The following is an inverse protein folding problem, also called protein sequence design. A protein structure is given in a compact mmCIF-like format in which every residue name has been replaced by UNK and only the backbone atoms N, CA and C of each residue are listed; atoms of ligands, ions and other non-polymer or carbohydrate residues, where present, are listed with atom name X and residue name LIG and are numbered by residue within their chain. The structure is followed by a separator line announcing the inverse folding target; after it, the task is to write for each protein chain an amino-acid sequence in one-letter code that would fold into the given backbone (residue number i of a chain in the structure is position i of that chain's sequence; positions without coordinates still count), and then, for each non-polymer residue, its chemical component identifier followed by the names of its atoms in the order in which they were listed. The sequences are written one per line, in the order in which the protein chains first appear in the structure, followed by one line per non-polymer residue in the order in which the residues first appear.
data_IF_106661237146
#
_entry.id   IF_106661237146
#
_cell.length_a   1.000
_cell.length_b   1.000
_cell.length_c   1.000
_cell.angle_alpha   90.00
_cell.angle_beta   90.00
_cell.angle_gamma   90.00
#
_symmetry.space_group_name_H-M   'P 1'
#
loop_
_entity.id
_entity.type
_entity.pdbx_description
1 polymer ?
#
# COMPACT_ATOMS: atom_id res chain seq x y z
N UNK A 1 -8.13 -22.50 7.61
CA UNK A 1 -7.50 -20.84 8.17
C UNK A 1 -6.36 -20.62 7.29
N UNK A 2 -5.13 -21.73 7.23
CA UNK A 2 -3.96 -21.32 6.03
C UNK A 2 -4.25 -20.64 4.91
N UNK A 3 -5.46 -21.16 4.17
CA UNK A 3 -5.54 -20.18 2.64
C UNK A 3 -5.86 -18.76 2.80
N UNK A 4 -6.41 -18.31 3.85
CA UNK A 4 -6.90 -16.88 3.99
C UNK A 4 -5.58 -16.18 4.26
N UNK A 5 -4.67 -16.79 4.98
CA UNK A 5 -3.79 -16.06 5.69
C UNK A 5 -2.77 -15.92 4.43
N UNK A 6 -2.44 -17.03 3.32
CA UNK A 6 -1.52 -17.18 2.60
C UNK A 6 -2.20 -15.79 1.29
N UNK A 7 -3.43 -15.71 1.31
CA UNK A 7 -3.52 -15.43 0.48
C UNK A 7 -3.68 -13.37 0.90
N UNK A 8 -4.04 -13.02 2.26
CA UNK A 8 -3.41 -12.16 2.89
C UNK A 8 -2.24 -11.61 2.87
N UNK A 9 -1.19 -12.37 3.30
CA UNK A 9 0.13 -12.65 2.96
C UNK A 9 0.52 -12.04 1.58
N UNK A 10 0.73 -12.81 0.38
CA UNK A 10 0.58 -12.93 -1.06
C UNK A 10 0.13 -11.29 -1.48
N UNK A 11 -1.21 -11.24 -0.80
CA UNK A 11 -1.10 -9.55 -1.26
C UNK A 11 -0.81 -8.44 -0.72
N UNK A 12 -0.54 -8.84 0.67
CA UNK A 12 0.44 -7.65 1.17
C UNK A 12 1.36 -7.64 0.20
N UNK A 13 2.49 -8.76 0.20
CA UNK A 13 4.02 -8.75 -0.81
C UNK A 13 3.42 -8.26 -2.03
N UNK A 14 2.49 -8.10 -2.57
CA UNK A 14 2.52 -7.72 -3.98
C UNK A 14 2.42 -6.60 -3.63
N UNK A 15 1.20 -6.10 -2.77
CA UNK A 15 1.19 -4.45 -2.66
C UNK A 15 2.23 -3.55 -2.19
N UNK A 16 3.12 -4.22 -1.71
CA UNK A 16 4.03 -3.94 -1.23
C UNK A 16 5.45 -3.38 -2.11
N UNK A 17 5.59 -4.07 -3.11
CA UNK A 17 6.39 -4.56 -4.25
C UNK A 17 5.88 -3.50 -5.19
N UNK A 18 4.50 -3.31 -5.49
CA UNK A 18 3.66 -2.14 -6.56
C UNK A 18 3.74 -0.96 -5.67
N UNK A 19 3.75 -0.81 -4.17
CA UNK A 19 4.49 0.64 -3.79
C UNK A 19 5.55 0.83 -3.91
N UNK A 20 6.79 0.08 -4.21
CA UNK A 20 7.77 0.57 -4.12
C UNK A 20 8.27 0.32 -5.42
N UNK A 21 7.40 -0.20 -6.86
CA UNK A 21 7.20 0.36 -8.24
C UNK A 21 6.65 1.44 -8.48
N UNK A 22 5.68 2.41 -7.39
CA UNK A 22 5.19 3.22 -7.36
C UNK A 22 6.76 4.47 -7.03
N UNK A 23 6.88 4.43 -6.02
CA UNK A 23 7.56 5.27 -5.56
C UNK A 23 9.51 5.51 -6.34
N UNK A 24 9.49 4.28 -6.82
CA UNK A 24 10.50 3.99 -8.12
C UNK A 24 10.11 4.90 -9.19
N UNK A 25 8.98 4.98 -9.78
CA UNK A 25 8.72 5.31 -11.02
C UNK A 25 8.53 7.12 -10.71
N UNK A 26 8.66 7.58 -9.96
CA UNK A 26 8.06 8.90 -9.56
C UNK A 26 9.52 9.41 -9.58
N UNK A 27 10.28 8.74 -8.91
CA UNK A 27 11.62 9.06 -8.53
C UNK A 27 12.41 9.25 -9.79
N UNK A 28 12.57 8.31 -10.51
CA UNK A 28 13.32 8.17 -11.96
C UNK A 28 12.30 8.53 -13.21
N UNK A 29 10.87 8.64 -13.44
CA UNK A 29 10.38 8.97 -14.44
C UNK A 29 8.77 10.04 -14.08
N UNK A 30 9.16 10.82 -12.81
CA UNK A 30 7.88 11.58 -12.56
C UNK A 30 7.53 12.19 -14.32
N UNK A 31 8.15 12.42 -15.05
CA UNK A 31 8.35 13.07 -16.19
C UNK A 31 7.05 12.48 -17.66
N UNK A 32 7.46 11.37 -17.30
CA UNK A 32 7.03 10.18 -18.26
C UNK A 32 5.45 9.83 -17.31
N UNK A 33 5.49 9.77 -16.31
CA UNK A 33 4.05 9.73 -15.66
C UNK A 33 3.30 10.93 -15.87
N UNK A 34 4.11 12.33 -15.84
CA UNK A 34 3.00 13.07 -16.51
C UNK A 34 2.70 13.29 -17.45
N UNK A 35 3.73 12.37 -18.95
CA UNK A 35 3.63 12.53 -20.48
C UNK A 35 2.33 11.30 -20.25
N UNK A 36 2.50 10.43 -19.80
CA UNK A 36 1.37 8.73 -19.67
C UNK A 36 0.39 8.86 -18.73
N UNK A 37 -0.36 9.80 -18.61
CA UNK A 37 -0.71 9.30 -16.88
C UNK A 37 -2.10 8.31 -17.03
N UNK A 38 -2.09 7.96 -17.93
CA UNK A 38 -3.66 6.66 -18.18
C UNK A 38 -2.91 5.32 -18.20
N UNK A 39 -1.50 5.35 -18.70
CA UNK A 39 -0.73 3.93 -18.77
C UNK A 39 -0.76 3.96 -17.22
N UNK A 40 -0.07 4.70 -16.65
CA UNK A 40 0.55 4.88 -15.25
C UNK A 40 -0.44 4.72 -14.11
N UNK A 41 -1.65 4.85 -14.34
CA UNK A 41 -3.11 4.48 -13.94
C UNK A 41 -3.46 3.10 -14.02
N UNK A 42 -3.51 2.77 -14.94
CA UNK A 42 -3.56 1.62 -15.61
C UNK A 42 -2.93 0.08 -14.71
N UNK A 43 -1.64 0.60 -15.43
CA UNK A 43 -0.35 -0.48 -14.92
C UNK A 43 0.41 -0.19 -13.45
N UNK A 44 0.43 0.59 -13.02
CA UNK A 44 0.82 0.95 -11.65
C UNK A 44 -0.07 1.40 -10.90
N UNK A 45 -0.84 2.74 -10.70
CA UNK A 45 -1.48 2.52 -9.23
C UNK A 45 -2.67 1.69 -9.29
N UNK A 46 -3.48 1.41 -10.29
CA UNK A 46 -4.65 0.70 -9.98
C UNK A 46 -4.16 -1.11 -9.61
N UNK A 47 -2.99 -1.10 -10.18
CA UNK A 47 -2.71 -2.75 -9.25
C UNK A 47 -2.52 -2.33 -7.80
N UNK A 48 -1.74 -1.24 -7.38
CA UNK A 48 -1.56 -1.32 -6.49
C UNK A 48 -2.57 -0.90 -5.11
N UNK A 49 -3.60 -0.23 -5.82
CA UNK A 49 -4.62 -0.19 -4.73
C UNK A 49 -5.69 -1.56 -4.97
N UNK A 50 -5.95 -2.44 -5.84
CA UNK A 50 -6.25 -3.31 -5.86
C UNK A 50 -5.74 -4.38 -4.86
N UNK A 51 -4.18 -4.79 -4.95
CA UNK A 51 -3.79 -5.54 -4.45
C UNK A 51 -3.14 -5.19 -2.68
N UNK A 52 -3.72 -4.11 -2.62
CA UNK A 52 -3.89 -3.43 -0.53
C UNK A 52 -5.04 -3.47 -0.29
N UNK A 53 -5.67 -3.17 -1.63
CA UNK A 53 -7.15 -3.42 -1.18
C UNK A 53 -7.91 -4.95 -0.41
N UNK A 54 -7.15 -5.90 -1.49
CA UNK A 54 -7.45 -7.48 -1.31
C UNK A 54 -6.76 -7.89 0.25
N UNK A 55 -5.54 -7.59 0.32
CA UNK A 55 -4.49 -7.79 1.63
C UNK A 55 -5.45 -7.33 2.61
N UNK A 56 -6.41 -5.84 2.68
CA UNK A 56 -7.20 -5.65 3.69
C UNK A 56 -7.85 -6.29 3.67
N UNK A 57 -8.79 -6.73 3.16
CA UNK A 57 -10.23 -7.55 3.33
C UNK A 57 -9.60 -9.20 3.49
N UNK A 58 -9.05 -9.47 2.72
CA UNK A 58 -8.21 -10.97 3.69
C UNK A 58 -7.71 -10.69 5.09
N UNK A 59 -7.33 -9.31 5.40
CA UNK A 59 -7.05 -9.39 6.76
C UNK A 59 -8.29 -9.35 7.83
N UNK A 60 -8.81 -8.71 7.36
CA UNK A 60 -10.62 -8.72 8.11
C UNK A 60 -10.83 -10.10 8.11
N UNK A 61 -10.87 -10.78 6.76
CA UNK A 61 -11.08 -12.57 7.06
C UNK A 61 -10.27 -12.95 8.57
N UNK A 62 -9.41 -12.76 8.15
CA UNK A 62 -8.12 -13.61 9.48
C UNK A 62 -8.67 -12.94 10.80
N UNK A 63 -8.94 -11.77 10.65
CA UNK A 63 -9.24 -11.29 11.85
C UNK A 63 -10.63 -11.57 12.82
N UNK A 64 -11.33 -11.75 11.98
CA UNK A 64 -12.92 -11.96 11.94
C UNK A 64 -12.96 -13.40 12.55
N UNK A 65 -12.31 -13.83 11.86
CA UNK A 65 -12.42 -15.76 12.27
C UNK A 65 -11.40 -16.28 13.14
N UNK A 66 -10.00 -15.77 13.13
CA UNK A 66 -9.32 -15.95 14.08
C UNK A 66 -9.33 -15.65 15.41
N UNK A 67 -8.15 -16.17 16.45
CA UNK A 67 -8.37 -15.46 17.72
C UNK A 67 -7.90 -13.75 17.81
N UNK A 68 -7.54 -13.53 16.83
CA UNK A 68 -7.24 -11.89 16.84
C UNK A 68 -7.83 -10.72 16.88
N UNK A 69 -9.63 -10.66 17.40
CA UNK A 69 -10.14 -9.62 17.64
C UNK A 69 -10.12 -8.81 18.40
N UNK A 70 -9.51 -9.36 19.68
CA UNK A 70 -9.34 -8.56 20.67
C UNK A 70 -8.14 -8.01 20.70
N UNK A 71 -7.15 -8.45 19.92
CA UNK A 71 -5.64 -8.04 19.97
C UNK A 71 -5.73 -6.62 19.56
N UNK A 72 -4.91 -5.60 19.98
CA UNK A 72 -4.29 -4.15 19.31
C UNK A 72 -4.04 -4.36 17.67
N UNK A 73 -3.02 -5.36 17.41
CA UNK A 73 -2.17 -5.68 16.00
C UNK A 73 -2.70 -5.36 14.48
N UNK A 74 -4.25 -6.51 14.57
CA UNK A 74 -4.97 -5.88 13.37
C UNK A 74 -5.60 -4.81 13.38
N UNK A 75 -5.92 -4.41 13.93
CA UNK A 75 -6.30 -2.52 13.67
C UNK A 75 -5.31 -1.31 13.53
N UNK A 76 -4.32 -1.52 13.97
CA UNK A 76 -3.18 -0.65 13.92
C UNK A 76 -2.52 -1.19 12.27
N UNK A 77 -2.75 -2.39 11.90
CA UNK A 77 -2.27 -3.09 9.92
C UNK A 77 -3.76 -2.31 9.63
N UNK A 78 -5.46 -2.17 10.00
CA UNK A 78 -6.32 -1.19 9.24
C UNK A 78 -5.88 0.31 9.15
N UNK A 79 -5.18 0.92 10.22
CA UNK A 79 -4.94 2.17 10.28
C UNK A 79 -3.58 2.42 9.45
N UNK A 80 -2.91 1.66 9.20
CA UNK A 80 -1.82 1.25 8.45
C UNK A 80 -1.77 1.41 7.02
N UNK A 81 -2.91 0.54 6.79
CA UNK A 81 -3.57 0.65 5.42
C UNK A 81 -4.25 2.07 4.53
N UNK A 82 -5.26 2.34 5.49
CA UNK A 82 -5.61 3.49 5.48
C UNK A 82 -5.12 4.65 5.19
N UNK A 83 -3.77 4.86 6.21
CA UNK A 83 -2.91 5.77 5.84
C UNK A 83 -2.07 5.82 4.24
N UNK A 84 -1.95 4.61 3.38
CA UNK A 84 -0.63 4.26 3.03
C UNK A 84 -2.03 4.59 1.38
N UNK A 85 -3.12 4.48 1.35
CA UNK A 85 -4.16 4.59 0.68
C UNK A 85 -4.30 6.27 0.28
N UNK A 86 -4.45 6.37 1.15
CA UNK A 86 -4.79 8.17 1.24
C UNK A 86 -3.49 8.73 0.91
N UNK A 87 -2.26 8.58 1.61
CA UNK A 87 -1.09 8.67 0.53
C UNK A 87 -0.67 8.81 -0.57
N UNK A 88 -1.00 7.47 -0.55
CA UNK A 88 -0.69 7.16 -2.56
C UNK A 88 -1.76 8.15 -3.56
N UNK A 89 -2.86 8.40 -2.81
CA UNK A 89 -4.43 9.28 -4.03
C UNK A 89 -3.70 10.86 -4.01
N UNK A 90 -2.81 11.48 -2.47
CA UNK A 90 -1.94 12.57 -2.75
C UNK A 90 -0.85 12.60 -3.30
N UNK A 91 -0.09 11.76 -3.34
CA UNK A 91 0.96 11.40 -4.45
C UNK A 91 0.55 11.60 -5.34
N UNK A 92 -0.41 10.76 -5.91
CA UNK A 92 -0.96 10.76 -7.59
C UNK A 92 -1.72 11.91 -8.03
N UNK A 93 -2.41 12.41 -7.06
CA UNK A 93 -2.90 13.90 -7.37
C UNK A 93 -1.92 15.12 -7.51
N UNK A 94 -0.82 14.62 -6.88
CA UNK A 94 0.52 16.41 -6.76
C UNK A 94 0.99 16.01 -7.93
N UNK A 95 1.40 14.80 -8.73
CA UNK A 95 2.41 14.31 -9.66
C UNK A 95 1.39 14.70 -10.95
N UNK A 96 0.11 14.45 -10.96
CA UNK A 96 -0.67 15.24 -11.99
C UNK A 96 -0.76 16.61 -12.10
N UNK A 97 -0.77 17.57 -11.14
CA UNK A 97 -0.66 18.53 -10.68
C UNK A 97 0.72 19.29 -10.98
N UNK A 98 1.73 18.26 -11.64
CA UNK A 98 3.03 18.63 -11.98
C UNK A 98 4.25 19.09 -10.70
N UNK A 99 3.41 18.77 -9.62
CA UNK A 99 4.39 19.06 -8.12
C UNK A 99 5.33 17.69 -8.28
N UNK A 100 6.38 17.46 -8.65
CA UNK A 100 6.87 15.85 -8.63
C UNK A 100 7.33 16.17 -6.65
N UNK A 101 8.05 16.94 -6.40
CA UNK A 101 8.99 16.90 -5.62
C UNK A 101 7.61 17.14 -4.13
N UNK A 102 6.28 17.40 -4.43
CA UNK A 102 5.00 16.88 -3.45
C UNK A 102 4.24 15.77 -3.38
N UNK A 103 5.15 15.46 -4.83
CA UNK A 103 4.41 14.12 -4.98
C UNK A 103 5.50 12.62 -4.71
N UNK A 104 6.41 13.03 -4.64
CA UNK A 104 7.91 12.35 -3.76
C UNK A 104 7.44 12.29 -2.39
N UNK A 105 7.45 13.47 -1.52
CA UNK A 105 7.53 13.31 -0.48
C UNK A 105 5.88 12.65 0.24
N UNK A 106 4.66 12.23 -0.30
CA UNK A 106 3.93 11.57 -0.40
C UNK A 106 4.19 10.06 -0.37
N UNK A 107 4.65 9.76 -1.64
CA UNK A 107 5.22 8.23 -1.50
C UNK A 107 5.94 8.00 -0.98
N UNK A 108 7.26 8.73 -0.49
CA UNK A 108 8.05 8.45 0.19
C UNK A 108 7.25 8.12 2.11
N UNK A 109 6.75 9.29 2.42
CA UNK A 109 5.64 8.70 3.79
C UNK A 109 4.83 7.55 3.59
N UNK A 110 3.95 7.31 2.20
CA UNK A 110 3.09 6.11 1.88
C UNK A 110 4.35 5.07 2.24
N UNK A 111 5.45 4.79 1.52
CA UNK A 111 6.77 3.79 1.84
C UNK A 111 6.93 3.43 2.95
N UNK A 112 7.14 4.72 3.58
CA UNK A 112 7.95 4.64 5.61
C UNK A 112 6.09 3.63 6.20
N UNK A 113 5.03 4.12 5.76
CA UNK A 113 4.29 3.50 6.53
C UNK A 113 4.10 1.93 6.37
N UNK A 114 4.10 1.52 5.26
CA UNK A 114 4.33 0.18 5.37
C UNK A 114 5.46 -0.59 5.73
N UNK A 115 6.69 0.21 5.42
CA UNK A 115 7.77 -0.35 5.78
C UNK A 115 7.90 -0.87 7.86
N UNK A 116 6.63 0.33 8.31
CA UNK A 116 6.36 0.47 9.99
C UNK A 116 5.70 -0.91 10.18
N UNK A 117 4.85 -0.39 9.40
CA UNK A 117 3.70 -1.53 9.59
C UNK A 117 4.44 -2.94 8.99
N UNK A 118 5.12 -3.22 8.44
CA UNK A 118 5.74 -4.46 7.98
C UNK A 118 6.84 -5.29 9.09
N UNK A 119 7.11 -4.02 10.01
CA UNK A 119 8.08 -4.00 11.09
C UNK A 119 7.26 -4.81 12.37
N UNK A 120 6.42 -4.26 12.30
CA UNK A 120 5.46 -4.27 13.51
C UNK A 120 4.84 -5.82 13.50
N UNK A 121 4.48 -6.35 12.06
CA UNK A 121 3.73 -7.45 11.55
C UNK A 121 4.81 -8.73 12.04
N UNK A 122 6.21 -8.21 11.56
CA UNK A 122 7.39 -8.93 12.30
C UNK A 122 7.31 -9.36 13.51
N UNK A 123 8.01 -8.21 14.02
CA UNK A 123 7.71 -8.58 15.71
C UNK A 123 6.81 -9.05 16.26
N UNK A 124 5.56 -8.70 16.66
CA UNK A 124 4.50 -9.00 16.80
C UNK A 124 3.52 -9.60 15.91
N UNK A 125 4.07 -10.82 15.34
CA UNK A 125 3.53 -11.89 14.32
C UNK A 125 1.79 -11.84 15.28
N UNK A 126 0.32 -11.51 14.32
CA UNK A 126 -0.61 -11.69 14.77
C UNK A 126 -1.18 -12.90 15.69
#
# INVERSE_FOLDING_TARGET
MGFFVFLHSATSYLGFLWTLFWVGGILFGAGDIARFPTMYRKCIYLPMMVLTGLSAVFGIIVTLFGPWLMWVFPWVGFAGIAVHNILGAKSRRALYAMQTGTALKFAAIQLLVLIIVLILMIWKPF
#
